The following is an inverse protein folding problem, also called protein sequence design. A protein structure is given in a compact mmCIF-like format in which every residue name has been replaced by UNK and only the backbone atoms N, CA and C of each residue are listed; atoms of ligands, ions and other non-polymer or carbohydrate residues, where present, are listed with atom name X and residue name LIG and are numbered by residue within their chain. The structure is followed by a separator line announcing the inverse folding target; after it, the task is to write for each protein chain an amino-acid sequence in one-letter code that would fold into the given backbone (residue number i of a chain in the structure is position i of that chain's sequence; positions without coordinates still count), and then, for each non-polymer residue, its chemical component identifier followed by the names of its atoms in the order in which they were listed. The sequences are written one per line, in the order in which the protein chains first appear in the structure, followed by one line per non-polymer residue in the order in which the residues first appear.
data_IF_364006795673
#
_entry.id   IF_364006795673
#
_cell.length_a   1.000
_cell.length_b   1.000
_cell.length_c   1.000
_cell.angle_alpha   90.00
_cell.angle_beta   90.00
_cell.angle_gamma   90.00
#
_symmetry.space_group_name_H-M   'P 1'
#
loop_
_entity.id
_entity.type
_entity.pdbx_description
1 polymer ?
#
# COMPACT_ATOMS: atom_id res chain seq x y z
N UNK A 1 -27.68 -30.02 36.78
CA UNK A 1 -26.82 -30.88 35.71
C UNK A 1 -26.20 -30.80 34.61
N UNK A 2 -24.90 -30.98 34.85
CA UNK A 2 -23.78 -31.05 33.70
C UNK A 2 -23.46 -31.98 33.00
N UNK A 3 -23.79 -31.38 31.89
CA UNK A 3 -23.71 -32.39 30.34
C UNK A 3 -22.52 -32.42 29.90
N UNK A 4 -21.62 -33.62 29.99
CA UNK A 4 -20.74 -33.52 29.02
C UNK A 4 -19.53 -32.64 29.23
N UNK A 5 -18.37 -32.56 29.86
CA UNK A 5 -17.43 -31.55 29.20
C UNK A 5 -16.24 -32.25 29.07
N UNK A 6 -15.66 -31.67 27.48
CA UNK A 6 -14.01 -32.27 26.97
C UNK A 6 -13.46 -31.20 26.49
N UNK A 7 -12.16 -30.75 27.47
CA UNK A 7 -11.48 -29.98 27.19
C UNK A 7 -12.37 -28.42 27.16
N UNK A 8 -13.17 -28.10 28.26
CA UNK A 8 -13.38 -26.60 28.48
C UNK A 8 -14.96 -26.92 27.38
N UNK A 9 -14.67 -27.73 26.52
CA UNK A 9 -16.10 -27.30 25.78
C UNK A 9 -17.26 -27.72 26.07
N UNK A 10 -18.50 -26.64 26.42
CA UNK A 10 -19.67 -27.07 26.98
C UNK A 10 -20.67 -26.94 25.52
N UNK A 11 -21.55 -28.07 26.04
CA UNK A 11 -22.50 -28.13 24.68
C UNK A 11 -23.70 -27.77 25.26
N UNK A 12 -23.95 -26.62 24.55
CA UNK A 12 -25.47 -25.76 24.91
C UNK A 12 -26.69 -26.88 25.02
N UNK A 13 -27.75 -26.61 26.06
CA UNK A 13 -28.93 -27.11 25.90
C UNK A 13 -29.95 -26.64 24.72
N UNK A 14 -29.95 -27.88 24.25
CA UNK A 14 -30.49 -27.57 22.59
C UNK A 14 -29.51 -28.40 21.63
N UNK A 15 -28.35 -28.60 21.64
CA UNK A 15 -27.49 -28.97 20.93
C UNK A 15 -27.26 -30.61 21.28
N UNK A 16 -28.08 -31.40 22.18
CA UNK A 16 -27.95 -32.71 22.67
C UNK A 16 -29.58 -33.19 22.26
N UNK A 17 -30.23 -33.60 21.61
CA UNK A 17 -31.01 -34.96 21.85
C UNK A 17 -31.43 -36.05 22.16
N UNK A 18 -31.60 -35.98 23.76
CA UNK A 18 -31.29 -37.95 24.26
C UNK A 18 -32.71 -38.02 23.78
N UNK A 19 -32.42 -39.04 22.64
CA UNK A 19 -33.73 -39.81 22.11
C UNK A 19 -34.08 -41.26 22.85
N UNK A 20 -35.10 -41.39 23.47
CA UNK A 20 -35.54 -42.87 24.12
C UNK A 20 -35.86 -43.18 22.90
N UNK A 21 -35.43 -44.80 22.62
CA UNK A 21 -35.35 -45.49 21.35
C UNK A 21 -36.87 -46.29 21.50
N UNK A 22 -37.95 -46.38 20.76
CA UNK A 22 -38.62 -47.12 20.46
C UNK A 22 -38.81 -48.80 20.00
N UNK A 23 -38.31 -49.43 20.49
CA UNK A 23 -37.51 -50.93 19.82
C UNK A 23 -36.92 -51.83 20.95
N UNK A 24 -37.80 -52.85 21.37
CA UNK A 24 -37.19 -54.12 22.12
C UNK A 24 -36.41 -54.64 21.71
N UNK A 25 -35.15 -54.48 22.26
CA UNK A 25 -34.06 -55.76 21.31
C UNK A 25 -32.67 -54.90 22.21
N UNK A 26 -32.10 -55.40 23.30
CA UNK A 26 -30.66 -55.79 23.49
C UNK A 26 -29.64 -54.61 23.96
N UNK A 27 -29.48 -53.30 23.33
CA UNK A 27 -28.65 -52.38 23.90
C UNK A 27 -29.19 -51.65 24.69
N UNK A 28 -28.35 -52.12 26.08
CA UNK A 28 -28.66 -51.00 27.01
C UNK A 28 -26.97 -49.55 26.94
N UNK A 29 -27.22 -48.69 25.67
CA UNK A 29 -26.28 -47.67 25.57
C UNK A 29 -26.63 -46.30 25.35
N UNK A 30 -26.67 -45.19 26.16
CA UNK A 30 -27.17 -44.20 25.96
C UNK A 30 -25.85 -43.36 24.99
N UNK A 31 -26.49 -44.00 24.08
CA UNK A 31 -25.27 -43.62 22.55
C UNK A 31 -25.33 -42.12 22.20
N UNK A 32 -24.16 -41.56 22.63
CA UNK A 32 -23.88 -40.09 21.80
C UNK A 32 -24.25 -40.37 20.18
N UNK A 33 -24.63 -39.27 19.70
CA UNK A 33 -24.39 -39.75 18.19
C UNK A 33 -23.81 -38.85 18.08
N UNK A 34 -22.43 -38.84 16.94
CA UNK A 34 -21.47 -38.36 16.96
C UNK A 34 -21.72 -36.93 15.80
N UNK A 35 -21.20 -36.02 15.51
CA UNK A 35 -22.26 -35.02 14.35
C UNK A 35 -22.21 -35.39 13.04
N UNK A 36 -21.07 -36.90 12.52
CA UNK A 36 -22.08 -37.29 10.95
C UNK A 36 -23.38 -38.14 10.83
N UNK A 37 -23.85 -38.40 11.99
CA UNK A 37 -25.02 -39.13 11.86
C UNK A 37 -26.31 -38.23 11.04
N UNK A 38 -27.00 -39.17 10.87
CA UNK A 38 -28.39 -38.49 9.90
C UNK A 38 -29.51 -37.91 11.15
N UNK A 39 -29.83 -36.70 11.09
CA UNK A 39 -30.65 -36.26 12.11
C UNK A 39 -30.05 -35.11 12.65
N UNK A 40 -28.59 -35.06 12.52
CA UNK A 40 -27.64 -33.74 13.16
C UNK A 40 -28.29 -32.27 12.69
N UNK A 41 -28.22 -31.22 12.89
CA UNK A 41 -28.36 -29.90 12.55
C UNK A 41 -27.70 -28.48 13.09
N UNK A 42 -27.09 -27.78 12.17
CA UNK A 42 -26.21 -26.68 13.03
C UNK A 42 -27.22 -25.95 12.91
N UNK A 43 -27.43 -25.26 14.55
CA UNK A 43 -28.12 -24.01 14.51
C UNK A 43 -27.69 -22.56 14.76
N UNK A 44 -28.40 -21.73 14.25
CA UNK A 44 -27.44 -20.50 14.11
C UNK A 44 -28.03 -19.74 15.88
N UNK A 45 -27.04 -19.09 16.68
CA UNK A 45 -26.36 -19.23 17.95
C UNK A 45 -27.32 -17.67 18.35
N UNK A 46 -27.56 -17.09 17.31
CA UNK A 46 -28.89 -15.68 17.71
C UNK A 46 -30.07 -15.82 17.87
N UNK A 47 -30.65 -16.65 15.98
CA UNK A 47 -31.79 -17.12 16.08
C UNK A 47 -32.66 -18.43 16.86
N UNK A 48 -31.54 -19.30 17.14
CA UNK A 48 -31.70 -20.91 17.22
C UNK A 48 -32.56 -21.55 16.10
N UNK A 49 -32.56 -20.93 15.12
CA UNK A 49 -32.57 -21.07 13.76
C UNK A 49 -32.30 -22.29 13.01
N UNK A 50 -32.32 -23.34 12.02
CA UNK A 50 -31.51 -24.19 11.25
C UNK A 50 -31.12 -23.42 10.40
N UNK A 51 -29.62 -23.79 10.38
CA UNK A 51 -28.56 -22.98 9.38
C UNK A 51 -28.25 -24.15 8.29
N UNK A 52 -27.79 -25.42 8.81
CA UNK A 52 -27.67 -26.22 7.72
C UNK A 52 -28.57 -27.24 8.55
N UNK A 53 -28.75 -28.71 7.81
CA UNK A 53 -28.70 -29.96 8.04
C UNK A 53 -27.72 -30.96 7.79
N UNK A 54 -27.60 -32.05 8.30
CA UNK A 54 -26.37 -32.70 8.00
C UNK A 54 -26.22 -33.42 6.94
N UNK A 55 -27.56 -34.00 6.07
CA UNK A 55 -27.82 -34.36 5.03
C UNK A 55 -27.83 -33.16 3.60
N UNK A 56 -27.93 -32.08 4.51
CA UNK A 56 -27.53 -30.73 3.48
C UNK A 56 -26.05 -30.77 2.79
N UNK A 57 -24.94 -31.33 4.06
CA UNK A 57 -23.48 -30.92 3.94
C UNK A 57 -22.81 -32.20 3.69
N UNK A 58 -21.43 -32.41 2.89
CA UNK A 58 -20.79 -33.06 2.48
C UNK A 58 -20.52 -33.82 4.07
N UNK A 59 -19.97 -34.94 4.24
CA UNK A 59 -19.19 -35.42 5.39
C UNK A 59 -17.42 -34.28 5.60
N UNK A 60 -16.80 -33.49 4.99
CA UNK A 60 -15.70 -33.16 5.21
C UNK A 60 -16.43 -31.81 5.66
N UNK A 61 -17.18 -30.97 4.66
CA UNK A 61 -17.64 -30.06 5.36
C UNK A 61 -18.30 -29.79 6.35
N UNK A 62 -19.32 -30.90 6.96
CA UNK A 62 -19.40 -31.09 8.32
C UNK A 62 -18.63 -30.87 8.95
N UNK A 63 -17.23 -32.04 8.82
CA UNK A 63 -15.95 -31.74 9.33
C UNK A 63 -15.31 -30.38 10.42
N UNK A 64 -14.84 -29.89 8.61
CA UNK A 64 -14.73 -28.45 8.84
C UNK A 64 -15.40 -27.40 9.85
N UNK A 65 -17.05 -27.70 9.63
CA UNK A 65 -17.90 -26.41 10.34
C UNK A 65 -17.87 -26.96 11.73
N UNK A 66 -18.03 -28.29 12.53
CA UNK A 66 -17.11 -28.36 13.55
C UNK A 66 -15.91 -28.15 14.02
N UNK A 67 -15.02 -27.92 13.62
CA UNK A 67 -13.67 -27.64 14.00
C UNK A 67 -13.68 -25.90 13.75
N UNK A 68 -14.30 -25.50 13.20
CA UNK A 68 -14.55 -24.15 12.92
C UNK A 68 -15.97 -23.39 14.36
N UNK A 69 -16.61 -24.56 14.49
CA UNK A 69 -17.22 -24.35 15.49
C UNK A 69 -16.59 -24.19 16.98
N UNK A 70 -15.64 -25.46 16.90
CA UNK A 70 -14.67 -25.60 18.50
C UNK A 70 -13.54 -24.63 18.20
N UNK A 71 -13.38 -23.70 17.17
CA UNK A 71 -12.19 -22.84 17.30
C UNK A 71 -12.95 -21.57 17.64
N UNK A 72 -14.40 -21.13 16.92
CA UNK A 72 -14.77 -20.03 17.13
C UNK A 72 -15.60 -19.99 18.33
N UNK A 73 -15.27 -20.87 19.78
CA UNK A 73 -15.68 -20.65 21.10
C UNK A 73 -14.68 -20.82 22.03
N UNK A 74 -13.39 -20.67 21.14
CA UNK A 74 -11.89 -20.48 22.07
C UNK A 74 -12.06 -18.65 22.40
N UNK A 75 -12.91 -17.60 21.61
CA UNK A 75 -12.87 -16.65 22.00
C UNK A 75 -14.07 -16.17 22.64
N UNK A 76 -13.85 -15.86 23.96
CA UNK A 76 -14.65 -15.90 24.99
C UNK A 76 -15.59 -14.73 24.55
N UNK A 77 -16.70 -14.06 25.00
CA UNK A 77 -17.47 -12.85 24.68
C UNK A 77 -16.84 -11.54 25.82
N UNK A 78 -16.08 -12.39 27.03
CA UNK A 78 -15.28 -11.12 27.88
C UNK A 78 -14.55 -11.12 26.40
N UNK A 79 -13.40 -11.42 25.59
CA UNK A 79 -12.12 -11.33 25.57
C UNK A 79 -12.74 -10.57 24.15
N UNK A 80 -14.26 -10.23 23.25
CA UNK A 80 -14.54 -9.40 22.54
C UNK A 80 -14.81 -8.06 23.40
N UNK A 81 -15.33 -8.15 24.73
CA UNK A 81 -15.40 -7.02 25.14
C UNK A 81 -14.19 -6.15 25.44
N UNK A 82 -13.12 -7.33 25.95
CA UNK A 82 -11.96 -6.30 26.22
C UNK A 82 -11.60 -5.57 25.09
N UNK A 83 -11.57 -6.02 23.83
CA UNK A 83 -11.01 -5.93 22.31
C UNK A 83 -12.07 -4.44 22.17
N UNK A 84 -13.49 -4.55 22.17
CA UNK A 84 -14.42 -3.57 22.13
C UNK A 84 -13.94 -2.57 23.08
N UNK A 85 -13.78 -1.87 24.02
CA UNK A 85 -13.18 -1.58 25.61
C UNK A 85 -12.14 -1.11 24.82
N UNK A 86 -10.84 -1.79 24.53
CA UNK A 86 -9.72 -1.20 23.69
C UNK A 86 -9.51 -0.56 22.56
N UNK A 87 -10.63 -0.82 21.94
CA UNK A 87 -10.62 -0.18 20.76
C UNK A 87 -11.08 1.33 21.00
N UNK A 88 -12.54 1.52 22.40
CA UNK A 88 -12.85 2.53 22.28
C UNK A 88 -11.78 3.32 23.29
N UNK A 89 -10.61 2.94 24.11
CA UNK A 89 -9.45 3.66 24.71
C UNK A 89 -8.81 4.06 23.47
N UNK A 90 -8.83 3.22 22.51
CA UNK A 90 -7.67 3.72 21.36
C UNK A 90 -8.55 5.06 20.87
N UNK A 91 -9.78 4.81 20.44
CA UNK A 91 -10.20 6.11 19.45
C UNK A 91 -10.61 7.69 20.83
N UNK A 92 -10.54 6.95 22.01
CA UNK A 92 -10.43 8.29 22.98
C UNK A 92 -9.04 8.34 23.11
N UNK A 93 -8.26 7.78 23.05
CA UNK A 93 -6.94 8.26 22.93
C UNK A 93 -6.19 9.13 21.79
N UNK A 94 -6.80 8.79 20.46
CA UNK A 94 -6.77 9.39 19.30
C UNK A 94 -7.50 10.41 19.38
N UNK A 95 -8.81 10.65 19.80
CA UNK A 95 -9.51 12.11 19.95
C UNK A 95 -8.33 12.90 20.78
N UNK A 96 -8.27 12.62 22.17
CA UNK A 96 -7.02 13.44 22.56
C UNK A 96 -6.07 13.52 22.25
N UNK A 97 -5.40 12.51 21.44
CA UNK A 97 -4.10 13.02 20.52
C UNK A 97 -4.08 14.22 19.59
N UNK A 98 -5.32 14.21 18.52
CA UNK A 98 -6.07 15.17 17.65
C UNK A 98 -5.94 16.48 18.20
N UNK A 99 -6.58 16.97 19.51
CA UNK A 99 -6.54 17.74 20.59
C UNK A 99 -5.49 18.47 20.86
N UNK A 100 -3.95 17.80 21.25
CA UNK A 100 -3.02 18.03 21.81
C UNK A 100 -1.79 17.95 20.64
N UNK A 101 -2.72 17.85 19.53
CA UNK A 101 -2.23 17.82 18.12
C UNK A 101 -1.62 19.30 17.49
N UNK A 102 -2.91 20.10 17.98
CA UNK A 102 -3.42 21.36 17.94
C UNK A 102 -1.86 22.02 17.92
N UNK A 103 -1.40 22.25 19.28
CA UNK A 103 -0.64 22.82 19.92
C UNK A 103 0.90 22.89 20.61
N UNK A 104 1.17 20.98 19.98
CA UNK A 104 2.49 21.34 20.23
C UNK A 104 3.22 19.81 19.49
N UNK A 105 3.90 19.83 18.28
CA UNK A 105 4.75 19.18 17.78
C UNK A 105 5.62 17.87 18.68
N UNK A 106 5.02 16.92 18.70
CA UNK A 106 6.08 15.98 19.33
C UNK A 106 5.77 14.76 18.70
N UNK A 107 6.57 14.23 17.28
CA UNK A 107 6.24 13.17 16.86
C UNK A 107 7.50 12.03 17.32
N UNK A 108 6.62 10.78 17.97
CA UNK A 108 7.70 9.94 18.01
C UNK A 108 7.22 8.53 17.11
N UNK A 109 7.23 9.20 15.72
CA UNK A 109 7.36 8.24 14.91
C UNK A 109 8.36 8.76 13.92
N UNK A 110 9.58 8.56 13.82
CA UNK A 110 10.51 9.32 12.65
C UNK A 110 9.80 8.48 11.65
N UNK A 111 9.62 8.81 10.28
CA UNK A 111 9.54 9.08 8.63
C UNK A 111 10.76 8.73 8.40
N UNK A 112 11.36 8.24 7.73
CA UNK A 112 12.60 8.25 6.90
C UNK A 112 12.00 9.46 6.18
N UNK A 113 11.95 10.72 6.91
CA UNK A 113 12.33 12.23 5.79
C UNK A 113 14.36 11.58 5.72
N UNK A 114 14.23 12.19 4.25
CA UNK A 114 15.90 12.58 3.86
C UNK A 114 15.48 13.88 4.87
N UNK A 115 16.36 13.73 6.14
CA UNK A 115 17.35 14.87 6.49
C UNK A 115 17.68 16.09 5.27
N UNK A 116 16.62 16.70 4.55
CA UNK A 116 17.62 17.58 4.26
C UNK A 116 18.05 18.49 5.14
N UNK A 117 19.73 18.58 5.52
CA UNK A 117 20.48 18.96 6.27
C UNK A 117 19.79 20.99 6.51
N UNK A 118 19.83 21.22 7.70
CA UNK A 118 19.53 22.62 7.56
C UNK A 118 20.38 23.43 7.02
N UNK A 119 20.24 23.62 5.51
CA UNK A 119 20.99 24.86 4.42
C UNK A 119 20.42 26.28 5.56
N UNK A 120 21.19 26.59 5.85
CA UNK A 120 21.12 28.14 5.94
C UNK A 120 20.48 28.79 5.00
N UNK A 121 19.58 29.57 5.36
CA UNK A 121 18.76 29.83 4.31
C UNK A 121 19.65 30.59 3.03
N UNK A 122 20.60 30.48 2.21
CA UNK A 122 21.16 31.36 1.25
C UNK A 122 20.63 32.44 1.03
N UNK A 123 21.66 33.82 0.81
CA UNK A 123 21.06 35.12 1.01
C UNK A 123 20.38 35.06 -0.26
N UNK A 124 19.94 34.52 -1.39
CA UNK A 124 19.05 34.77 -2.43
C UNK A 124 18.06 33.93 -2.60
N UNK A 125 17.87 33.37 -1.36
CA UNK A 125 16.71 32.02 -1.19
C UNK A 125 15.23 33.03 -1.80
N UNK A 126 14.90 34.42 -1.38
CA UNK A 126 13.75 35.02 -1.79
C UNK A 126 13.55 35.35 -3.21
N UNK A 127 14.64 35.41 -3.56
CA UNK A 127 15.14 35.81 -5.30
C UNK A 127 14.73 34.88 -5.76
N UNK A 128 15.37 33.69 -5.66
CA UNK A 128 15.12 32.61 -6.60
C UNK A 128 13.61 31.85 -6.15
N UNK A 129 12.81 31.94 -4.95
CA UNK A 129 11.23 31.88 -4.83
C UNK A 129 10.73 32.27 -5.68
N UNK A 130 10.50 34.01 -5.79
CA UNK A 130 10.27 34.61 -6.81
C UNK A 130 10.29 34.33 -8.11
N UNK A 131 11.86 33.81 -8.35
CA UNK A 131 11.58 33.37 -9.95
C UNK A 131 10.76 31.71 -9.87
N UNK A 132 11.20 31.01 -9.07
CA UNK A 132 10.63 29.53 -9.37
C UNK A 132 8.89 29.26 -9.07
N UNK A 133 8.20 30.33 -8.06
CA UNK A 133 7.18 30.51 -7.21
C UNK A 133 7.37 29.21 -5.79
N UNK A 134 7.91 28.32 -6.21
CA UNK A 134 8.22 27.57 -5.36
C UNK A 134 10.06 26.83 -5.68
N UNK A 135 10.42 26.67 -4.89
CA UNK A 135 12.27 26.22 -4.79
C UNK A 135 12.29 24.95 -5.13
N UNK A 136 12.75 24.50 -6.02
CA UNK A 136 12.88 23.03 -6.97
C UNK A 136 13.67 22.35 -5.86
N UNK A 137 13.59 21.40 -5.77
CA UNK A 137 14.49 20.47 -4.72
C UNK A 137 15.76 20.35 -4.80
N UNK A 138 16.94 20.24 -3.90
CA UNK A 138 18.11 20.01 -4.26
C UNK A 138 18.80 21.32 -4.86
N UNK A 139 17.73 22.35 -5.35
CA UNK A 139 17.99 24.01 -5.39
C UNK A 139 19.45 24.59 -4.56
N UNK A 140 20.28 24.51 -4.70
CA UNK A 140 21.43 25.37 -4.03
C UNK A 140 21.46 26.82 -4.72
N UNK A 141 20.41 27.76 -3.83
CA UNK A 141 20.40 29.60 -4.53
C UNK A 141 21.27 30.28 -4.90
N UNK A 142 22.73 30.02 -4.14
CA UNK A 142 23.71 31.01 -4.26
C UNK A 142 24.44 30.49 -5.42
N UNK A 143 24.79 29.26 -5.61
CA UNK A 143 24.97 28.84 -7.00
C UNK A 143 23.98 29.21 -8.92
N UNK A 144 23.27 28.89 -8.09
CA UNK A 144 22.05 29.47 -9.20
C UNK A 144 21.84 30.76 -9.36
N UNK A 145 21.80 32.07 -8.40
CA UNK A 145 21.83 33.45 -8.99
C UNK A 145 23.22 33.81 -9.06
N UNK A 146 24.51 33.26 -8.65
CA UNK A 146 25.69 33.04 -9.41
C UNK A 146 25.97 32.76 -11.03
N UNK A 147 25.09 31.69 -10.82
CA UNK A 147 25.21 31.29 -12.79
C UNK A 147 24.68 32.31 -13.45
N UNK A 148 23.14 32.37 -12.84
CA UNK A 148 22.83 34.25 -13.36
C UNK A 148 23.01 34.75 -13.83
N UNK A 149 24.32 35.15 -12.90
CA UNK A 149 25.15 36.98 -12.94
C UNK A 149 26.19 36.43 -13.99
N UNK A 150 26.67 35.28 -13.90
CA UNK A 150 27.40 34.81 -15.18
C UNK A 150 27.00 34.46 -16.36
N UNK A 151 25.49 34.05 -16.34
CA UNK A 151 25.18 34.16 -17.97
C UNK A 151 25.25 35.48 -18.57
N UNK A 152 24.85 36.52 -17.52
CA UNK A 152 24.54 38.21 -18.16
C UNK A 152 25.86 38.66 -18.54
N UNK A 153 26.29 38.44 -18.03
CA UNK A 153 27.80 39.15 -17.74
C UNK A 153 29.32 39.23 -18.47
N UNK A 154 28.88 37.83 -18.56
CA UNK A 154 30.59 36.90 -18.55
C UNK A 154 31.34 36.60 -17.57
N UNK A 155 32.49 36.41 -17.98
CA UNK A 155 33.49 36.41 -17.17
C UNK A 155 34.13 37.91 -16.75
N UNK A 156 33.89 38.54 -15.28
CA UNK A 156 33.77 39.62 -14.98
C UNK A 156 35.70 39.91 -14.42
N UNK A 157 36.22 38.65 -14.52
CA UNK A 157 37.45 38.47 -13.59
C UNK A 157 38.77 37.38 -13.71
N UNK A 158 39.48 37.81 -13.76
CA UNK A 158 40.63 36.51 -13.49
C UNK A 158 40.33 35.22 -13.09
N UNK A 159 41.07 33.83 -13.43
CA UNK A 159 40.55 32.74 -12.38
C UNK A 159 39.14 32.31 -12.12
N UNK A 160 38.14 33.39 -12.86
CA UNK A 160 36.78 32.87 -12.50
C UNK A 160 35.96 31.32 -13.25
N UNK A 161 36.61 31.32 -14.12
CA UNK A 161 36.46 29.95 -14.66
C UNK A 161 35.50 28.31 -14.73
N UNK A 162 36.61 28.28 -13.21
CA UNK A 162 36.38 27.09 -12.75
C UNK A 162 34.79 27.34 -11.98
N UNK A 163 34.57 28.01 -11.07
CA UNK A 163 33.58 28.62 -10.28
C UNK A 163 32.59 29.00 -11.40
N UNK A 164 32.47 29.66 -12.30
CA UNK A 164 31.53 30.18 -13.32
C UNK A 164 31.09 28.73 -14.14
N UNK A 165 31.94 27.79 -14.41
CA UNK A 165 31.75 26.20 -15.27
C UNK A 165 30.41 25.80 -13.97
N UNK A 166 30.54 25.78 -12.80
CA UNK A 166 30.03 24.83 -11.91
C UNK A 166 28.93 25.42 -11.28
N UNK A 167 29.06 27.29 -11.05
CA UNK A 167 27.29 27.62 -11.24
C UNK A 167 26.65 27.57 -12.37
N UNK A 168 27.08 28.28 -13.19
CA UNK A 168 26.61 27.70 -14.94
C UNK A 168 26.12 26.59 -15.59
N UNK A 169 26.62 25.67 -14.69
CA UNK A 169 26.04 24.13 -15.03
C UNK A 169 24.41 24.05 -14.02
N UNK A 170 24.75 24.33 -12.91
CA UNK A 170 23.60 24.58 -11.78
C UNK A 170 22.67 25.38 -12.39
N UNK A 171 22.85 26.45 -13.27
CA UNK A 171 21.96 27.87 -13.36
C UNK A 171 21.51 26.87 -14.49
N UNK A 172 21.82 26.71 -15.39
CA UNK A 172 21.48 25.60 -16.94
C UNK A 172 20.53 24.42 -16.02
N UNK A 173 21.14 23.81 -15.33
CA UNK A 173 20.18 22.29 -14.80
C UNK A 173 18.97 23.06 -14.20
N UNK A 174 18.28 23.83 -13.75
CA UNK A 174 16.97 24.11 -12.90
C UNK A 174 16.43 24.89 -14.18
N UNK A 175 17.17 25.69 -15.32
CA UNK A 175 17.06 26.79 -15.82
C UNK A 175 16.54 28.16 -14.99
N UNK A 176 15.65 29.06 -16.04
CA UNK A 176 14.94 30.37 -15.56
C UNK A 176 14.03 30.66 -16.38
N UNK A 177 12.95 30.34 -15.79
CA UNK A 177 11.34 30.69 -16.08
C UNK A 177 11.04 31.88 -16.36
N UNK A 178 11.91 33.01 -15.40
CA UNK A 178 11.67 34.87 -15.46
C UNK A 178 12.44 34.84 -16.75
N UNK A 179 13.43 34.17 -17.94
CA UNK A 179 13.76 34.56 -18.81
C UNK A 179 13.88 33.26 -20.03
N UNK A 180 12.63 32.35 -19.37
CA UNK A 180 12.17 31.45 -20.83
C UNK A 180 13.32 30.33 -21.02
N UNK A 181 14.24 30.59 -20.23
CA UNK A 181 15.43 29.44 -20.03
C UNK A 181 15.46 28.11 -20.01
N UNK A 182 14.85 26.89 -20.82
CA UNK A 182 14.61 25.82 -20.66
C UNK A 182 15.47 25.01 -19.52
N UNK A 183 15.02 23.91 -18.91
CA UNK A 183 15.87 23.19 -17.82
C UNK A 183 16.09 22.28 -18.39
N UNK A 184 17.69 22.20 -18.28
CA UNK A 184 18.55 21.43 -19.13
C UNK A 184 18.35 20.62 -17.49
N UNK A 185 17.64 19.28 -17.47
CA UNK A 185 18.02 18.52 -16.14
C UNK A 185 18.95 17.06 -16.03
N UNK A 186 18.49 16.15 -15.76
CA UNK A 186 18.83 15.18 -15.94
C UNK A 186 18.32 14.40 -17.34
N UNK A 187 19.65 14.06 -18.01
CA UNK A 187 19.63 13.52 -19.44
C UNK A 187 19.78 14.27 -20.54
N UNK A 188 20.12 15.85 -20.08
CA UNK A 188 20.05 16.53 -21.18
C UNK A 188 22.07 17.03 -20.29
N UNK A 189 22.93 16.01 -20.21
CA UNK A 189 24.22 15.71 -19.92
C UNK A 189 24.91 16.80 -21.27
N UNK A 190 24.53 16.16 -22.42
CA UNK A 190 25.54 17.08 -23.61
C UNK A 190 25.27 18.45 -24.50
N UNK A 191 23.65 18.66 -23.64
CA UNK A 191 23.43 20.02 -24.68
C UNK A 191 23.75 21.07 -23.44
N UNK A 192 23.92 20.54 -21.90
CA UNK A 192 24.55 21.11 -21.06
C UNK A 192 25.79 21.80 -21.09
N UNK A 193 26.54 20.70 -21.51
CA UNK A 193 27.98 20.40 -21.96
C UNK A 193 28.11 21.47 -23.14
N UNK A 194 27.57 21.15 -24.08
CA UNK A 194 27.87 22.40 -25.09
C UNK A 194 27.25 23.70 -25.34
N UNK A 195 26.13 24.05 -24.35
CA UNK A 195 25.87 25.27 -24.02
C UNK A 195 27.13 26.19 -23.36
N UNK A 196 27.44 25.21 -22.03
CA UNK A 196 28.58 25.47 -21.04
C UNK A 196 30.09 26.02 -21.93
N UNK A 197 29.95 25.22 -22.85
CA UNK A 197 30.99 25.33 -23.51
C UNK A 197 30.65 26.70 -25.04
N UNK A 198 29.83 26.53 -25.31
CA UNK A 198 29.19 28.06 -26.31
C UNK A 198 29.38 28.81 -25.47
N UNK A 199 29.01 29.00 -24.12
CA UNK A 199 28.86 30.01 -23.09
C UNK A 199 30.30 30.67 -23.30
N UNK A 200 31.48 30.11 -22.68
CA UNK A 200 32.59 30.35 -22.16
C UNK A 200 33.41 30.61 -23.83
N UNK A 201 33.05 30.37 -24.79
CA UNK A 201 33.38 30.65 -26.35
C UNK A 201 33.03 32.46 -26.25
N UNK A 202 32.17 32.74 -26.39
CA UNK A 202 31.38 33.68 -26.53
C UNK A 202 31.81 34.82 -25.38
N UNK A 203 31.81 34.28 -23.65
CA UNK A 203 31.17 35.26 -22.78
C UNK A 203 32.69 34.98 -22.24
N UNK A 204 33.54 34.68 -22.50
CA UNK A 204 34.88 34.35 -21.41
C UNK A 204 35.56 36.20 -21.36
N UNK A 205 35.24 37.00 -22.20
CA UNK A 205 35.74 38.00 -22.18
C UNK A 205 37.30 38.59 -22.42
N UNK A 206 38.28 37.47 -22.42
CA UNK A 206 39.55 37.28 -22.56
C UNK A 206 39.92 37.34 -20.98
N UNK A 207 39.11 37.18 -19.92
CA UNK A 207 39.19 36.06 -18.66
C UNK A 207 40.06 35.47 -18.50
N UNK A 208 40.33 34.61 -19.14
CA UNK A 208 40.89 33.30 -19.30
C UNK A 208 41.72 32.74 -20.16
N UNK A 209 42.97 32.58 -18.94
CA UNK A 209 44.30 32.46 -20.11
C UNK A 209 44.25 31.37 -21.09
N UNK A 210 43.81 29.82 -20.41
CA UNK A 210 43.71 29.19 -20.64
C UNK A 210 42.94 29.09 -22.20
N UNK A 211 41.71 29.16 -22.14
CA UNK A 211 40.95 29.61 -23.26
C UNK A 211 41.89 30.36 -24.00
N UNK A 212 42.24 31.56 -23.53
CA UNK A 212 42.65 32.24 -24.59
C UNK A 212 44.33 31.47 -25.23
N UNK A 213 44.87 31.00 -24.85
CA UNK A 213 45.88 29.98 -25.18
C UNK A 213 45.29 29.00 -25.87
N UNK A 214 43.99 28.47 -25.72
CA UNK A 214 43.97 27.55 -26.93
C UNK A 214 43.58 26.12 -26.04
N UNK A 215 43.80 25.39 -24.85
CA UNK A 215 44.54 24.73 -23.93
C UNK A 215 43.24 23.79 -24.02
N UNK A 216 43.15 22.49 -24.44
CA UNK A 216 42.08 21.55 -24.24
C UNK A 216 41.25 20.97 -22.93
N UNK A 217 42.33 21.10 -22.16
CA UNK A 217 42.29 21.26 -20.32
C UNK A 217 40.99 22.03 -19.91
N UNK A 218 40.86 22.88 -20.47
CA UNK A 218 40.17 23.84 -19.90
C UNK A 218 38.46 23.34 -20.37
N UNK A 219 38.23 22.45 -21.77
CA UNK A 219 37.12 21.73 -22.24
C UNK A 219 37.11 20.90 -21.49
N UNK A 220 38.32 20.14 -21.07
CA UNK A 220 37.50 19.09 -20.52
C UNK A 220 37.34 19.44 -18.84
N UNK A 221 37.33 20.43 -18.14
CA UNK A 221 36.74 20.70 -17.38
C UNK A 221 35.25 21.00 -17.52
N UNK A 222 35.09 21.31 -18.81
CA UNK A 222 33.53 21.76 -18.86
C UNK A 222 32.51 20.61 -18.75
N UNK A 223 33.11 19.44 -19.85
CA UNK A 223 32.95 17.85 -19.46
C UNK A 223 32.86 17.24 -18.44
N UNK A 224 33.33 17.12 -17.32
CA UNK A 224 33.79 16.63 -16.35
C UNK A 224 32.93 17.36 -15.51
N UNK A 225 32.17 18.72 -15.30
CA UNK A 225 31.55 19.44 -14.70
C UNK A 225 29.51 18.72 -14.58
N UNK A 226 29.71 18.94 -16.03
CA UNK A 226 28.35 18.46 -16.69
C UNK A 226 27.88 17.07 -16.52
N UNK A 227 28.76 15.86 -16.44
CA UNK A 227 28.56 14.62 -16.21
C UNK A 227 28.71 14.16 -14.48
N UNK A 228 27.66 13.42 -14.35
CA UNK A 228 27.86 12.49 -13.20
C UNK A 228 28.30 11.53 -12.92
N UNK A 229 28.30 10.73 -13.93
CA UNK A 229 29.17 9.11 -14.31
C UNK A 229 30.50 9.62 -14.78
N UNK A 230 31.41 8.72 -13.99
CA UNK A 230 32.58 8.72 -14.70
C UNK A 230 32.41 8.01 -16.78
N UNK A 231 33.36 8.27 -17.34
CA UNK A 231 33.17 7.96 -18.52
C UNK A 231 33.10 6.62 -18.79
N UNK A 232 33.76 5.43 -17.90
CA UNK A 232 33.21 3.87 -18.37
C UNK A 232 32.19 3.58 -18.32
N UNK A 233 31.00 4.56 -17.48
CA UNK A 233 29.43 4.05 -17.07
C UNK A 233 28.69 4.96 -17.84
N UNK A 234 28.91 5.83 -18.60
CA UNK A 234 27.88 6.63 -19.72
C UNK A 234 27.25 5.69 -20.53
N UNK A 235 25.91 6.17 -20.77
CA UNK A 235 25.35 5.40 -21.68
C UNK A 235 25.04 4.06 -21.34
N UNK A 236 25.85 3.33 -19.87
CA UNK A 236 25.04 1.81 -19.85
C UNK A 236 22.92 2.38 -19.34
N UNK A 237 22.51 1.47 -19.45
CA UNK A 237 20.91 1.85 -19.31
C UNK A 237 21.11 1.80 -17.84
N UNK A 238 19.93 2.16 -16.89
CA UNK A 238 20.34 2.57 -15.28
C UNK A 238 19.31 1.15 -14.90
N UNK A 239 20.16 0.20 -14.51
CA UNK A 239 20.13 -1.17 -14.14
C UNK A 239 19.20 -0.84 -12.58
N UNK A 240 17.82 -1.65 -12.31
CA UNK A 240 17.01 -1.31 -11.72
C UNK A 240 17.61 -1.70 -9.87
N UNK A 241 18.11 -1.37 -8.64
CA UNK A 241 18.60 -1.74 -7.82
C UNK A 241 17.39 -2.88 -7.60
N UNK A 242 18.55 -4.20 -7.64
CA UNK A 242 17.21 -5.50 -6.92
C UNK A 242 18.52 -5.37 -6.01
N UNK A 243 17.76 -6.03 -4.40
CA UNK A 243 18.85 -6.83 -3.22
C UNK A 243 19.34 -7.96 -3.77
N UNK A 244 20.62 -7.99 -4.48
CA UNK A 244 21.44 -9.20 -4.35
C UNK A 244 21.59 -9.54 -3.05
N UNK A 245 21.39 -10.77 -2.53
CA UNK A 245 21.07 -10.88 -1.12
C UNK A 245 22.54 -11.21 -0.72
N UNK A 246 23.54 -11.38 -0.05
CA UNK A 246 25.31 -11.38 -0.21
C UNK A 246 25.61 -12.76 -0.21
N UNK A 247 26.71 -12.92 -0.65
CA UNK A 247 27.34 -14.30 -1.72
C UNK A 247 26.97 -14.82 -0.56
N UNK A 248 27.70 -14.45 0.92
CA UNK A 248 28.35 -15.63 2.13
C UNK A 248 26.69 -16.33 2.79
N UNK A 249 25.68 -15.42 2.55
CA UNK A 249 24.17 -16.20 3.02
C UNK A 249 23.85 -17.30 2.13
N UNK A 250 23.92 -17.13 0.47
CA UNK A 250 23.93 -18.03 -0.07
C UNK A 250 24.78 -19.42 0.01
N UNK A 251 26.18 -18.63 0.04
CA UNK A 251 27.07 -19.99 0.60
C UNK A 251 26.76 -20.84 1.82
N UNK A 252 26.48 -20.12 3.24
CA UNK A 252 26.10 -20.63 4.34
C UNK A 252 24.96 -21.19 4.53
N UNK A 253 23.94 -20.99 3.91
CA UNK A 253 22.94 -21.52 3.72
C UNK A 253 22.67 -23.21 2.69
N UNK A 254 23.31 -23.15 1.44
CA UNK A 254 23.82 -24.58 1.26
C UNK A 254 24.64 -25.24 1.64
N UNK A 255 25.76 -24.73 2.37
CA UNK A 255 26.17 -25.34 3.81
C UNK A 255 25.67 -26.03 4.95
N UNK A 256 24.46 -25.12 5.47
CA UNK A 256 23.60 -25.76 6.32
C UNK A 256 22.76 -26.80 5.76
N UNK A 257 22.17 -26.58 4.56
CA UNK A 257 21.42 -27.42 3.66
C UNK A 257 22.29 -28.75 3.63
N UNK A 258 23.37 -29.08 3.03
CA UNK A 258 24.29 -29.97 3.22
C UNK A 258 24.78 -30.97 4.37
N UNK A 259 25.28 -30.19 5.43
CA UNK A 259 25.24 -30.67 6.86
C UNK A 259 23.88 -31.08 6.89
N UNK A 260 22.52 -30.67 6.89
CA UNK A 260 21.31 -31.58 7.61
C UNK A 260 21.34 -32.56 6.62
N UNK A 261 21.67 -32.59 5.27
CA UNK A 261 21.61 -33.81 4.41
C UNK A 261 22.70 -34.83 5.11
N UNK A 262 23.78 -34.80 5.18
CA UNK A 262 24.82 -35.87 5.50
C UNK A 262 24.25 -36.27 6.98
N UNK A 263 23.46 -35.41 8.07
CA UNK A 263 23.10 -36.34 9.64
C UNK A 263 22.00 -36.99 9.30
N UNK A 264 21.13 -36.82 7.96
CA UNK A 264 20.18 -37.42 7.94
C UNK A 264 20.41 -39.06 7.60
N UNK A 265 21.15 -38.65 6.40
CA UNK A 265 21.77 -39.65 6.03
C UNK A 265 22.49 -41.16 6.89
N UNK A 266 23.38 -40.34 7.47
CA UNK A 266 23.78 -41.16 8.32
C UNK A 266 23.17 -41.92 9.78
N UNK A 267 22.07 -40.84 9.88
CA UNK A 267 21.39 -41.31 11.23
C UNK A 267 20.58 -42.64 10.18
N UNK A 268 20.11 -42.68 9.40
CA UNK A 268 19.55 -43.39 8.94
C UNK A 268 20.46 -44.89 8.36
N UNK A 269 21.38 -44.63 8.18
CA UNK A 269 22.47 -45.93 7.65
C UNK A 269 23.08 -46.52 8.98
N UNK A 270 22.71 -45.60 9.95
CA UNK A 270 22.76 -46.69 11.65
C UNK A 270 21.97 -47.24 12.17
N UNK A 271 20.33 -46.65 11.75
CA UNK A 271 19.24 -47.39 12.10
C UNK A 271 19.06 -48.53 10.58
N UNK A 272 19.19 -48.56 9.56
CA UNK A 272 19.32 -49.73 8.43
C UNK A 272 20.52 -50.74 9.15
N UNK A 273 21.47 -50.03 9.64
CA UNK A 273 22.54 -51.47 10.07
C UNK A 273 21.75 -51.95 11.51
N UNK A 274 20.93 -51.83 11.75
CA UNK A 274 20.42 -52.59 13.17
C UNK A 274 18.96 -52.96 12.86
N UNK A 275 18.92 -52.81 11.99
CA UNK A 275 17.50 -53.73 11.32
C UNK A 275 16.32 -53.48 11.81
N UNK A 276 16.24 -52.36 12.56
CA UNK A 276 14.60 -52.52 13.40
C UNK A 276 14.20 -50.99 12.59
N UNK A 277 12.58 -51.82 12.65
CA UNK A 277 11.83 -50.48 11.93
C UNK A 277 11.52 -49.18 13.11
N UNK A 278 12.11 -47.90 12.04
CA UNK A 278 12.00 -46.82 13.06
C UNK A 278 11.22 -46.18 12.48
N UNK A 279 10.58 -44.96 13.93
CA UNK A 279 9.78 -43.83 13.60
C UNK A 279 9.99 -43.01 13.27
N UNK A 280 9.76 -42.15 12.51
CA UNK A 280 10.24 -40.46 11.91
C UNK A 280 10.64 -39.79 13.63
N UNK A 281 10.42 -40.00 14.51
CA UNK A 281 10.81 -39.30 16.11
C UNK A 281 12.15 -39.78 16.57
N UNK A 282 12.12 -41.36 15.95
CA UNK A 282 13.43 -41.82 16.22
C UNK A 282 14.20 -41.11 15.59
N UNK A 283 14.23 -41.33 13.89
CA UNK A 283 15.03 -40.50 13.28
C UNK A 283 15.41 -39.15 12.99
N UNK A 284 14.35 -38.13 13.84
CA UNK A 284 14.80 -37.13 13.97
C UNK A 284 15.26 -37.35 15.28
N UNK A 285 15.46 -37.57 16.41
CA UNK A 285 16.46 -37.75 17.68
C UNK A 285 17.48 -38.40 17.18
N UNK A 286 18.00 -39.16 16.06
CA UNK A 286 19.27 -39.56 15.44
C UNK A 286 19.52 -38.45 15.05
N UNK A 287 19.10 -38.32 13.75
CA UNK A 287 19.27 -37.13 13.11
C UNK A 287 20.08 -35.61 13.62
N UNK A 288 19.32 -35.37 15.21
CA UNK A 288 19.91 -34.11 15.58
C UNK A 288 18.85 -32.99 15.03
N UNK A 289 18.00 -33.22 14.35
CA UNK A 289 17.61 -32.31 13.39
C UNK A 289 16.12 -31.92 13.50
N UNK A 290 15.47 -30.47 13.44
CA UNK A 290 14.29 -30.25 13.46
C UNK A 290 13.56 -30.90 12.07
N UNK A 291 12.22 -31.52 13.40
CA UNK A 291 10.85 -32.15 12.10
C UNK A 291 10.48 -31.30 10.84
N UNK A 292 10.58 -30.15 10.63
CA UNK A 292 10.45 -29.24 9.44
C UNK A 292 12.01 -29.30 8.40
N UNK A 293 12.77 -29.33 8.92
CA UNK A 293 14.18 -29.90 8.29
C UNK A 293 14.36 -31.34 7.68
N UNK A 294 13.88 -32.32 8.52
CA UNK A 294 13.18 -33.70 8.32
C UNK A 294 12.44 -33.49 6.74
N UNK A 295 10.93 -32.93 6.99
CA UNK A 295 9.84 -32.95 5.64
C UNK A 295 10.92 -32.34 4.77
N UNK A 296 11.39 -31.11 5.02
CA UNK A 296 12.29 -30.68 3.67
C UNK A 296 13.04 -31.21 3.03
N UNK A 297 13.36 -32.46 3.35
CA UNK A 297 14.69 -33.79 2.72
C UNK A 297 13.81 -34.92 3.34
N UNK A 298 12.56 -35.34 2.93
CA UNK A 298 11.99 -36.35 2.91
C UNK A 298 11.98 -37.13 1.53
N UNK A 299 13.15 -36.58 0.40
CA UNK A 299 13.89 -37.13 -0.60
C UNK A 299 14.76 -38.41 -0.50
N UNK A 300 14.94 -38.44 0.66
CA UNK A 300 16.41 -38.57 1.37
C UNK A 300 15.84 -40.46 1.98
N UNK A 301 14.50 -40.06 3.08
CA UNK A 301 14.00 -41.48 4.06
C UNK A 301 13.09 -41.93 3.83
N UNK A 302 12.23 -41.36 3.19
CA UNK A 302 11.10 -41.40 3.07
C UNK A 302 10.41 -42.44 2.40
N UNK A 303 11.07 -43.24 1.31
CA UNK A 303 11.12 -44.36 0.70
C UNK A 303 11.20 -45.18 1.41
N UNK A 304 12.70 -45.14 2.55
CA UNK A 304 13.05 -46.36 3.30
C UNK A 304 12.17 -46.36 4.00
N UNK A 305 11.55 -45.36 4.65
CA UNK A 305 10.02 -45.72 5.58
C UNK A 305 9.00 -46.14 5.26
N UNK A 306 8.77 -45.89 3.43
CA UNK A 306 7.46 -47.10 3.32
C UNK A 306 7.93 -47.92 2.97
N UNK A 307 8.80 -48.65 2.43
CA UNK A 307 9.70 -49.87 2.62
C UNK A 307 9.72 -50.87 3.50
N UNK A 308 10.29 -50.02 4.89
CA UNK A 308 10.04 -51.01 6.26
C UNK A 308 8.34 -50.96 6.70
N UNK A 309 7.48 -49.73 6.48
CA UNK A 309 5.98 -49.65 6.22
C UNK A 309 5.14 -50.85 6.20
N UNK A 310 5.52 -51.02 4.51
CA UNK A 310 4.95 -52.14 3.66
C UNK A 310 5.09 -53.38 4.09
N UNK A 311 6.31 -53.72 5.23
CA UNK A 311 6.36 -54.96 5.56
C UNK A 311 5.55 -55.16 7.10
N UNK A 312 5.33 -53.97 7.45
CA UNK A 312 4.30 -54.05 8.62
C UNK A 312 2.72 -54.10 8.06
N UNK A 313 2.51 -53.83 6.95
CA UNK A 313 0.74 -53.90 6.33
C UNK A 313 0.88 -55.66 5.75
N UNK A 314 1.95 -56.21 5.37
CA UNK A 314 2.26 -57.52 4.73
C UNK A 314 1.84 -58.67 6.18
N UNK A 315 2.30 -57.87 7.23
CA UNK A 315 1.98 -59.10 8.69
C UNK A 315 0.13 -58.90 9.38
N UNK A 316 -0.69 -57.73 8.24
CA UNK A 316 -1.88 -58.12 9.19
C UNK A 316 -2.56 -59.10 7.25
N UNK A 317 -2.69 -60.40 7.42
CA UNK A 317 -3.69 -60.85 6.78
C UNK A 317 -5.23 -60.26 6.93
N UNK A 318 -5.59 -59.99 6.55
CA UNK A 318 -7.08 -59.28 6.53
C UNK A 318 -8.26 -60.56 7.40
N UNK A 319 -7.56 -61.17 8.44
CA UNK A 319 -8.19 -62.05 8.94
C UNK A 319 -9.10 -60.48 10.66
N UNK A 320 -9.65 -59.70 9.67
CA UNK A 320 -11.04 -59.18 10.95
C UNK A 320 -12.19 -60.06 11.33
N UNK A 321 -12.24 -60.22 12.27
CA UNK A 321 -13.03 -61.55 12.65
C UNK A 321 -14.30 -60.74 11.76
N UNK A 322 -14.59 -61.51 10.85
CA UNK A 322 -16.09 -61.43 10.05
C UNK A 322 -17.20 -62.33 10.89
N UNK A 323 -17.45 -61.66 11.95
CA UNK A 323 -18.59 -62.63 11.96
C UNK A 323 -19.15 -63.68 11.82
N UNK A 324 -19.27 -65.02 10.92
CA UNK A 324 -20.12 -66.09 9.96
C UNK A 324 -21.89 -65.55 10.28
N UNK A 325 -22.23 -64.70 9.25
CA UNK A 325 -23.59 -64.99 9.10
C UNK A 325 -24.22 -63.57 8.43
N UNK A 326 -23.63 -63.01 7.92
CA UNK A 326 -24.46 -61.94 7.03
C UNK A 326 -23.75 -61.56 5.35
N UNK A 327 -23.73 -62.67 4.54
CA UNK A 327 -23.60 -62.34 3.03
C UNK A 327 -24.33 -61.05 2.70
N UNK A 328 -23.40 -59.79 2.54
CA UNK A 328 -24.17 -58.82 1.47
C UNK A 328 -23.85 -58.88 0.08
N UNK A 329 -24.64 -58.77 -0.98
CA UNK A 329 -24.41 -59.53 -2.16
C UNK A 329 -23.55 -58.06 -3.03
N UNK A 330 -22.50 -58.36 -3.53
CA UNK A 330 -22.06 -57.70 -4.63
C UNK A 330 -22.46 -55.89 -4.42
N UNK A 331 -21.96 -55.07 -3.81
CA UNK A 331 -21.74 -53.61 -3.87
C UNK A 331 -21.00 -53.02 -5.04
N UNK A 332 -21.33 -52.68 -6.56
CA UNK A 332 -20.82 -52.13 -7.34
C UNK A 332 -21.33 -50.68 -7.01
N UNK A 333 -20.54 -49.98 -7.32
CA UNK A 333 -20.60 -48.14 -7.19
C UNK A 333 -21.69 -48.14 -8.22
N UNK A 334 -22.37 -47.09 -7.68
CA UNK A 334 -23.84 -46.21 -8.46
C UNK A 334 -23.44 -46.20 -10.18
N UNK A 335 -23.84 -46.12 -11.10
CA UNK A 335 -22.89 -45.38 -11.96
C UNK A 335 -23.89 -43.98 -12.48
N UNK A 336 -22.65 -43.31 -12.81
CA UNK A 336 -23.45 -41.24 -12.60
C UNK A 336 -24.17 -41.29 -14.05
N UNK A 337 -25.47 -42.06 -14.04
CA UNK A 337 -26.26 -41.01 -15.07
C UNK A 337 -26.33 -39.56 -15.16
N UNK A 338 -25.54 -38.41 -15.01
CA UNK A 338 -26.23 -37.29 -14.56
C UNK A 338 -26.84 -36.62 -15.97
N UNK A 339 -28.55 -36.71 -15.85
CA UNK A 339 -29.11 -36.14 -16.90
C UNK A 339 -29.20 -34.36 -16.17
N UNK A 340 -28.80 -33.60 -17.28
CA UNK A 340 -28.25 -32.58 -16.92
C UNK A 340 -29.69 -31.62 -16.99
N UNK A 341 -31.05 -31.64 -16.63
CA UNK A 341 -31.99 -30.90 -15.85
C UNK A 341 -32.04 -29.86 -14.99
N UNK A 342 -31.81 -28.69 -15.36
CA UNK A 342 -31.36 -28.10 -14.49
C UNK A 342 -33.01 -27.78 -13.24
N UNK A 343 -32.70 -28.05 -12.03
CA UNK A 343 -34.32 -28.15 -11.60
C UNK A 343 -34.57 -26.29 -10.99
N UNK A 344 -35.99 -25.88 -11.58
CA UNK A 344 -36.71 -25.22 -11.55
C UNK A 344 -36.24 -24.42 -10.04
N UNK A 345 -36.07 -24.47 -9.47
CA UNK A 345 -35.76 -23.87 -7.74
C UNK A 345 -34.15 -23.03 -8.52
N UNK A 346 -33.13 -23.72 -8.74
CA UNK A 346 -31.85 -23.37 -9.18
C UNK A 346 -32.15 -22.30 -10.66
N UNK A 347 -33.12 -22.37 -10.76
CA UNK A 347 -33.26 -20.82 -12.14
C UNK A 347 -34.31 -19.95 -11.26
N UNK A 348 -35.01 -20.09 -10.35
CA UNK A 348 -35.15 -19.42 -9.28
C UNK A 348 -34.25 -18.41 -8.25
N UNK A 349 -33.52 -19.29 -7.53
CA UNK A 349 -32.43 -18.71 -7.30
C UNK A 349 -31.26 -17.74 -7.98
N UNK A 350 -31.52 -18.01 -9.66
CA UNK A 350 -30.46 -17.39 -10.25
C UNK A 350 -30.72 -16.27 -10.74
N UNK A 351 -32.41 -16.27 -10.85
CA UNK A 351 -32.83 -14.61 -10.94
C UNK A 351 -33.22 -13.77 -10.07
N UNK A 352 -33.44 -14.44 -8.83
CA UNK A 352 -33.39 -13.38 -7.58
C UNK A 352 -32.07 -12.92 -7.86
N UNK A 353 -30.68 -13.65 -7.56
CA UNK A 353 -29.50 -13.37 -7.30
C UNK A 353 -29.46 -11.93 -8.39
N UNK A 354 -29.60 -12.68 -9.91
CA UNK A 354 -29.73 -11.39 -10.94
C UNK A 354 -30.30 -10.49 -10.67
N UNK A 355 -31.10 -9.52 -10.15
CA UNK A 355 -32.18 -9.03 -9.64
C UNK A 355 -31.78 -8.36 -8.11
N UNK A 356 -30.76 -8.96 -7.28
CA UNK A 356 -30.47 -8.36 -6.53
C UNK A 356 -29.24 -7.47 -6.80
N UNK A 357 -28.54 -8.10 -7.93
CA UNK A 357 -27.44 -7.98 -8.85
C UNK A 357 -27.94 -6.13 -9.45
N UNK A 358 -29.01 -6.73 -10.17
CA UNK A 358 -29.25 -4.83 -11.18
C UNK A 358 -29.80 -3.90 -9.46
N UNK A 359 -30.17 -4.08 -8.50
CA UNK A 359 -30.51 -3.42 -7.48
C UNK A 359 -29.40 -2.76 -7.22
N UNK A 360 -28.37 -3.43 -6.59
CA UNK A 360 -27.24 -2.75 -6.40
C UNK A 360 -26.48 -2.10 -7.67
N UNK A 361 -26.51 -2.31 -8.55
CA UNK A 361 -26.26 -1.39 -9.62
C UNK A 361 -27.05 -0.27 -9.87
N UNK A 362 -28.30 -0.06 -9.46
CA UNK A 362 -28.86 0.81 -9.63
C UNK A 362 -28.85 2.36 -8.20
N UNK A 363 -28.55 1.36 -6.95
CA UNK A 363 -28.15 1.95 -6.18
C UNK A 363 -27.04 2.72 -6.04
N UNK A 364 -25.48 2.35 -6.57
CA UNK A 364 -24.66 2.99 -6.88
C UNK A 364 -24.69 4.34 -7.88
N UNK A 365 -25.44 3.96 -8.77
CA UNK A 365 -26.03 4.88 -9.82
C UNK A 365 -26.53 6.36 -9.51
N UNK A 366 -27.72 5.90 -8.93
CA UNK A 366 -28.02 6.70 -7.87
C UNK A 366 -27.33 7.36 -7.09
N UNK A 367 -26.64 6.68 -6.02
CA UNK A 367 -25.35 7.91 -5.23
C UNK A 367 -24.74 8.55 -5.68
N UNK A 368 -24.56 8.34 -7.21
CA UNK A 368 -23.46 8.78 -7.75
C UNK A 368 -24.02 9.99 -8.49
N UNK A 369 -25.31 9.69 -9.16
CA UNK A 369 -25.90 11.28 -9.83
C UNK A 369 -25.92 11.66 -8.70
N UNK A 370 -26.73 11.79 -7.28
CA UNK A 370 -27.08 12.52 -5.82
C UNK A 370 -25.71 13.05 -5.65
N UNK A 371 -24.60 12.64 -5.66
CA UNK A 371 -23.37 13.21 -5.34
C UNK A 371 -23.27 14.29 -6.53
N UNK A 372 -23.21 14.11 -7.82
CA UNK A 372 -23.07 15.08 -8.65
C UNK A 372 -24.35 16.04 -8.77
N UNK A 373 -25.00 15.94 -8.44
CA UNK A 373 -26.07 17.01 -7.86
C UNK A 373 -25.99 17.87 -7.26
N UNK A 374 -25.63 17.32 -5.89
CA UNK A 374 -24.70 18.32 -4.39
C UNK A 374 -23.80 19.03 -4.99
N UNK A 375 -22.87 18.73 -6.05
CA UNK A 375 -21.60 19.55 -6.57
C UNK A 375 -21.91 20.67 -7.03
N UNK A 376 -22.80 20.11 -8.15
CA UNK A 376 -23.44 21.07 -8.94
C UNK A 376 -24.92 22.53 -8.28
N UNK A 377 -25.04 21.96 -6.93
CA UNK A 377 -25.75 22.97 -6.31
C UNK A 377 -25.22 23.73 -5.78
N UNK A 378 -23.95 23.12 -4.92
CA UNK A 378 -22.64 24.38 -4.13
C UNK A 378 -22.60 24.71 -5.23
N UNK A 379 -21.76 24.79 -6.23
CA UNK A 379 -21.49 25.76 -7.72
C UNK A 379 -22.32 26.77 -7.72
N UNK A 380 -24.30 26.39 -7.90
CA UNK A 380 -24.62 27.14 -8.47
C UNK A 380 -25.20 28.44 -7.25
N UNK A 381 -25.01 27.90 -5.80
CA UNK A 381 -24.88 28.35 -4.52
C UNK A 381 -24.35 29.36 -4.28
N UNK A 382 -22.62 28.90 -4.59
CA UNK A 382 -21.65 29.76 -4.64
C UNK A 382 -21.42 30.46 -5.70
N UNK A 383 -21.77 30.79 -6.77
CA UNK A 383 -21.75 31.60 -8.07
C UNK A 383 -23.13 32.92 -8.15
N UNK A 384 -24.63 32.23 -7.41
CA UNK A 384 -25.49 33.06 -7.02
C UNK A 384 -24.68 33.82 -5.71
N UNK A 385 -23.87 33.48 -4.52
CA UNK A 385 -23.47 34.52 -3.70
C UNK A 385 -22.59 35.40 -4.04
N UNK A 386 -21.61 35.14 -5.47
CA UNK A 386 -20.70 35.88 -5.96
C UNK A 386 -21.14 36.86 -6.63
N UNK A 387 -22.22 36.34 -7.62
CA UNK A 387 -23.19 37.23 -8.28
C UNK A 387 -23.96 38.73 -7.81
N UNK A 388 -24.24 38.31 -6.39
CA UNK A 388 -24.40 39.02 -5.43
C UNK A 388 -23.17 40.21 -4.67
N UNK A 389 -22.43 39.64 -4.99
CA UNK A 389 -21.33 40.64 -4.13
C UNK A 389 -20.85 41.62 -5.38
N UNK A 390 -20.23 41.00 -6.68
CA UNK A 390 -20.12 41.77 -7.35
C UNK A 390 -21.51 42.49 -8.16
N UNK A 391 -22.71 42.36 -7.87
CA UNK A 391 -24.11 43.65 -8.58
C UNK A 391 -24.13 44.59 -7.53
N UNK A 392 -23.42 44.02 -6.08
CA UNK A 392 -23.39 45.24 -5.21
C UNK A 392 -22.05 46.02 -5.02
N UNK A 393 -21.39 45.79 -5.70
CA UNK A 393 -20.20 46.48 -6.60
C UNK A 393 -20.78 47.60 -7.99
N UNK A 394 -21.10 48.92 -7.54
CA UNK A 394 -21.30 49.97 -8.96
C UNK A 394 -19.90 50.82 -8.94
N UNK A 395 -19.87 51.33 -9.83
CA UNK A 395 -19.10 51.95 -10.73
C UNK A 395 -18.09 53.72 -9.45
N UNK A 396 -19.35 53.58 -8.81
CA UNK A 396 -19.07 54.92 -7.62
C UNK A 396 -19.15 54.63 -6.35
N UNK A 397 -18.78 53.24 -6.03
CA UNK A 397 -18.28 52.32 -5.02
C UNK A 397 -17.32 53.44 -3.87
N UNK A 398 -17.36 53.97 -2.88
CA UNK A 398 -16.44 54.42 -1.88
C UNK A 398 -15.40 53.34 -1.40
N UNK A 399 -14.11 53.78 -1.25
CA UNK A 399 -12.93 52.97 -0.80
C UNK A 399 -13.12 52.13 0.10
N UNK A 400 -13.88 52.28 1.16
CA UNK A 400 -14.49 51.74 2.17
C UNK A 400 -15.25 50.48 2.41
N UNK A 401 -16.20 50.53 1.54
CA UNK A 401 -17.04 49.61 0.98
C UNK A 401 -16.19 48.86 -0.32
N UNK A 402 -15.23 48.75 -1.36
CA UNK A 402 -14.44 48.30 -1.69
C UNK A 402 -13.68 47.37 -1.02
N UNK A 403 -12.80 47.99 0.11
CA UNK A 403 -12.61 47.09 1.37
C UNK A 403 -13.00 46.06 2.15
N UNK A 404 -14.35 46.49 2.49
CA UNK A 404 -15.34 45.25 3.02
C UNK A 404 -15.76 43.96 1.49
N UNK A 405 -15.71 44.83 0.52
CA UNK A 405 -15.93 43.33 -0.48
C UNK A 405 -14.99 42.78 -0.48
N UNK A 406 -13.56 43.29 -0.60
CA UNK A 406 -12.52 42.14 -0.67
C UNK A 406 -12.37 41.36 0.31
N UNK A 407 -13.01 41.86 1.58
CA UNK A 407 -12.91 40.74 3.08
C UNK A 407 -14.12 39.63 2.86
N UNK A 408 -15.19 40.29 2.09
CA UNK A 408 -16.03 39.14 1.64
C UNK A 408 -15.77 38.01 0.73
N UNK A 409 -15.34 38.94 -0.50
CA UNK A 409 -14.46 37.94 -1.36
C UNK A 409 -13.34 36.84 -0.70
N UNK A 410 -12.33 37.55 -0.12
CA UNK A 410 -11.53 36.34 0.50
C UNK A 410 -12.10 35.79 0.93
N UNK A 411 -13.46 35.73 1.98
CA UNK A 411 -14.05 34.48 2.82
C UNK A 411 -14.47 33.48 1.96
N UNK A 412 -15.19 33.76 0.58
CA UNK A 412 -15.67 32.98 -0.45
C UNK A 412 -14.80 32.37 -0.92
N UNK A 413 -13.61 32.74 -1.32
CA UNK A 413 -12.64 32.06 -2.03
C UNK A 413 -12.45 31.10 -0.98
N UNK A 414 -12.12 31.22 0.36
CA UNK A 414 -12.13 30.42 0.93
C UNK A 414 -12.84 28.68 1.43
N UNK A 415 -14.02 29.17 0.60
CA UNK A 415 -15.15 27.89 0.08
C UNK A 415 -15.54 27.39 -1.33
N UNK A 416 -14.69 27.67 -2.20
CA UNK A 416 -14.75 27.65 -3.60
C UNK A 416 -15.11 25.85 -3.47
N UNK A 417 -16.29 25.82 -4.11
CA UNK A 417 -16.63 24.14 -4.26
C UNK A 417 -15.83 23.28 -5.50
N UNK A 418 -15.17 23.90 -6.19
CA UNK A 418 -14.20 23.10 -7.57
C UNK A 418 -13.24 24.85 -7.86
N UNK A 419 -12.11 24.06 -8.17
CA UNK A 419 -11.03 25.04 -9.04
C UNK A 419 -11.61 26.45 -9.87
N UNK A 420 -12.51 26.04 -10.72
CA UNK A 420 -12.83 27.01 -11.94
C UNK A 420 -13.86 27.96 -10.94
N UNK A 421 -14.26 27.96 -9.96
CA UNK A 421 -14.80 28.77 -9.15
C UNK A 421 -13.70 29.80 -8.08
N UNK A 422 -12.91 29.31 -7.73
CA UNK A 422 -11.94 29.63 -7.04
C UNK A 422 -10.99 30.76 -8.19
N UNK A 423 -10.87 30.33 -9.19
CA UNK A 423 -10.25 31.48 -10.43
C UNK A 423 -11.20 32.39 -10.85
N UNK A 424 -12.40 32.02 -10.97
CA UNK A 424 -13.51 33.29 -11.47
C UNK A 424 -13.48 34.18 -10.16
N UNK A 425 -13.50 33.74 -9.02
CA UNK A 425 -13.29 34.51 -8.02
C UNK A 425 -12.06 35.10 -7.55
N UNK A 426 -10.99 34.46 -7.91
CA UNK A 426 -9.93 35.52 -8.24
C UNK A 426 -9.56 36.44 -8.63
N UNK A 427 -10.06 36.58 -9.85
CA UNK A 427 -10.14 37.48 -11.34
C UNK A 427 -10.66 38.52 -10.36
N UNK A 428 -11.88 38.43 -10.01
CA UNK A 428 -12.76 39.41 -9.30
C UNK A 428 -12.12 40.09 -8.04
N UNK A 429 -11.44 39.25 -7.07
CA UNK A 429 -10.43 40.28 -6.19
C UNK A 429 -9.61 40.81 -6.39
N UNK A 430 -8.60 40.37 -7.58
CA UNK A 430 -7.80 41.20 -8.63
C UNK A 430 -7.94 42.56 -9.20
N UNK A 431 -9.66 42.59 -10.14
CA UNK A 431 -10.54 43.69 -10.75
C UNK A 431 -10.53 44.43 -9.48
N UNK A 432 -11.01 44.22 -8.02
CA UNK A 432 -11.70 45.59 -7.48
C UNK A 432 -10.17 45.77 -6.76
N UNK A 433 -9.36 44.64 -6.79
CA UNK A 433 -7.87 45.62 -5.88
C UNK A 433 -7.36 46.61 -7.32
N UNK A 434 -7.50 46.61 -8.07
CA UNK A 434 -7.15 47.57 -9.25
C UNK A 434 -7.76 48.83 -9.22
N UNK A 435 -9.18 48.73 -9.02
CA UNK A 435 -10.11 49.73 -8.70
C UNK A 435 -9.80 50.65 -6.94
N UNK A 436 -9.47 49.97 -6.66
CA UNK A 436 -8.99 50.37 -5.14
C UNK A 436 -7.78 51.35 -5.44
N UNK A 437 -6.89 50.86 -6.03
CA UNK A 437 -5.12 51.51 -5.91
C UNK A 437 -5.49 52.92 -7.13
N UNK A 438 -6.60 52.40 -8.47
CA UNK A 438 -7.36 53.86 -9.22
C UNK A 438 -7.40 55.09 -8.83
N UNK A 439 -8.48 54.64 -7.36
CA UNK A 439 -9.01 55.66 -6.20
C UNK A 439 -8.12 56.16 -5.39
N UNK A 440 -7.03 55.26 -5.18
CA UNK A 440 -6.07 55.70 -4.62
C UNK A 440 -5.34 56.78 -4.96
N UNK A 441 -5.04 56.86 -6.36
CA UNK A 441 -4.23 57.63 -7.33
C UNK A 441 -5.26 58.77 -8.34
N UNK A 442 -5.47 59.88 -6.88
CA UNK A 442 -6.37 60.88 -7.87
C UNK A 442 -5.58 61.44 -9.14
N UNK A 443 -5.94 62.28 -9.93
CA UNK A 443 -5.37 62.64 -10.93
C UNK A 443 -4.29 63.62 -10.75
N UNK A 444 -3.48 63.08 -11.31
CA UNK A 444 -1.76 63.52 -11.53
C UNK A 444 -2.13 65.40 -12.28
N UNK A 445 -2.39 66.21 -11.09
CA UNK A 445 -2.13 67.96 -12.18
C UNK A 445 -0.92 67.69 -12.92
N UNK A 446 -1.02 68.32 -14.33
CA UNK A 446 -0.41 68.43 -15.14
C UNK A 446 0.37 69.59 -14.42
N UNK A 447 2.09 69.27 -14.73
CA UNK A 447 3.05 70.04 -14.47
C UNK A 447 2.98 71.42 -15.29
N UNK A 448 3.46 72.70 -13.96
CA UNK A 448 4.30 73.52 -15.08
C UNK A 448 5.93 73.43 -15.24
N UNK A 449 5.91 74.10 -16.07
CA UNK A 449 7.32 73.82 -16.87
C UNK A 449 7.40 75.82 -16.76
N UNK A 450 8.36 76.09 -16.79
CA UNK A 450 9.42 77.25 -15.94
C UNK A 450 8.60 78.78 -16.24
#
# INVERSE_FOLDING_TARGET
MKLLTLNDFQVGKGQLEVFPHPGQGGSQGLGLRLPLQQGFAWLDKKTLEVDYERHELSATRALELIIDSLESDTNSFADFQRLKTHVQELDAAKSQAKVLGASRAASNILPFKKTTPDVQPGEFVDFVRAVFQQLPPGIITDSWYQGRLYHLNGLTGPSQRSHAIETLGHYLFYGDPSRQLPALGYGYEQERQWAIEEFLRIHHNGQSKELNAGRADAMTQVERATHWLPEHRRGEEPVRYTNKRPISWVRENANRQSGARKRIMQALETLKKEDRQFTTVELQTAAGCARDTLYKHQDIWRQDYEDLASGFFAICPDEYNGVEGAALPESKPPATTQTADMPPERLAARRIAYEISMRNARDKKRASEEAAGSLEGAEDAFMGELSRVVNDVDSETDASELKTVLVVLATLLSRAPNYECQVFAQELVSRIRGLLVGLQDGPQAMGRSP
#
